data_IF_354115562057
#
_entry.id   IF_354115562057
#
_cell.length_a   1.000
_cell.length_b   1.000
_cell.length_c   1.000
_cell.angle_alpha   90.00
_cell.angle_beta   90.00
_cell.angle_gamma   90.00
#
_symmetry.space_group_name_H-M   'P 1'
#
loop_
_entity.id
_entity.type
_entity.pdbx_description
1 polymer ?
#
# COMPACT_ATOMS: atom_id res chain seq x y z
N UNK A 1 4.36 -0.15 -2.67
CA UNK A 1 5.92 0.27 -1.97
C UNK A 1 6.66 1.61 -2.25
N UNK A 2 6.80 1.85 -3.54
CA UNK A 2 7.59 3.12 -4.28
C UNK A 2 6.88 4.65 -3.97
N UNK A 3 5.84 4.58 -3.27
CA UNK A 3 5.26 5.93 -3.01
C UNK A 3 5.56 6.41 -1.42
N UNK A 4 5.59 5.07 -0.74
CA UNK A 4 5.69 5.24 1.22
C UNK A 4 7.93 5.23 0.62
N UNK A 5 8.17 4.59 -0.79
CA UNK A 5 9.70 5.43 -0.64
C UNK A 5 10.18 6.79 -0.85
N UNK A 6 9.74 6.86 -2.02
CA UNK A 6 9.88 8.72 -2.00
C UNK A 6 9.20 9.43 -1.29
N UNK A 7 8.04 9.71 -0.06
CA UNK A 7 7.76 9.64 0.85
C UNK A 7 8.69 9.85 2.03
N UNK A 8 9.42 8.88 2.29
CA UNK A 8 10.64 8.61 2.86
C UNK A 8 11.70 9.64 2.78
N UNK A 9 12.40 9.40 1.33
CA UNK A 9 13.36 10.26 0.13
C UNK A 9 13.33 11.87 0.53
N UNK A 10 12.00 12.24 0.04
CA UNK A 10 11.35 13.11 0.77
C UNK A 10 11.92 13.88 2.37
N UNK A 11 10.98 13.27 2.95
CA UNK A 11 11.38 13.57 4.76
C UNK A 11 12.86 13.45 4.55
N UNK A 12 13.90 12.61 4.56
CA UNK A 12 15.38 12.54 4.46
C UNK A 12 16.14 14.02 3.82
N UNK A 13 15.74 14.24 2.42
CA UNK A 13 16.14 15.22 1.79
C UNK A 13 16.36 16.66 2.34
N UNK A 14 14.78 17.16 2.64
CA UNK A 14 14.23 18.20 3.30
C UNK A 14 15.26 18.10 4.84
N UNK A 15 15.53 17.43 5.19
CA UNK A 15 16.20 17.49 6.09
C UNK A 15 17.91 18.00 5.68
N UNK A 16 18.09 18.00 4.60
CA UNK A 16 19.91 17.83 4.39
C UNK A 16 20.46 16.84 4.12
N UNK A 17 19.99 15.79 4.72
CA UNK A 17 20.55 14.06 4.03
C UNK A 17 20.76 14.43 2.83
N UNK A 18 22.14 13.77 2.29
CA UNK A 18 22.24 12.84 1.24
C UNK A 18 21.48 11.82 1.03
N UNK A 19 20.95 11.58 -0.36
CA UNK A 19 20.07 10.13 -0.73
C UNK A 19 20.93 9.73 -1.45
N UNK A 20 21.54 8.53 -1.31
CA UNK A 20 22.29 7.87 -2.52
C UNK A 20 22.05 6.24 -2.24
N UNK A 21 22.00 5.68 -2.96
CA UNK A 21 21.57 4.47 -3.45
C UNK A 21 22.45 3.52 -4.42
N UNK A 22 22.83 2.33 -3.57
CA UNK A 22 23.57 1.16 -4.45
C UNK A 22 22.69 0.61 -5.63
N UNK A 23 23.63 0.00 -6.64
CA UNK A 23 22.77 -1.04 -7.50
C UNK A 23 21.91 -1.88 -7.20
N UNK A 24 21.66 -2.42 -6.04
CA UNK A 24 20.89 -3.32 -5.25
C UNK A 24 19.91 -2.52 -4.71
N UNK A 25 19.82 -0.95 -4.61
CA UNK A 25 18.87 -0.55 -4.26
C UNK A 25 18.70 -0.21 -2.71
N UNK A 26 19.88 -0.26 -2.19
CA UNK A 26 19.73 -0.12 -0.73
C UNK A 26 20.90 1.37 -0.71
N UNK A 27 20.67 2.03 0.16
CA UNK A 27 20.99 2.92 0.57
C UNK A 27 22.57 3.59 0.68
N UNK A 28 23.56 4.14 0.94
CA UNK A 28 24.74 3.92 0.53
C UNK A 28 25.05 4.36 2.15
N UNK A 29 24.18 5.55 2.78
CA UNK A 29 24.74 5.65 3.72
C UNK A 29 23.90 4.81 5.21
N UNK A 30 24.55 4.32 5.72
CA UNK A 30 24.09 3.11 6.87
C UNK A 30 22.89 3.91 7.71
N UNK A 31 22.95 5.18 8.34
CA UNK A 31 22.23 5.45 8.71
C UNK A 31 20.38 5.67 8.02
N UNK A 32 20.80 6.23 6.66
CA UNK A 32 19.51 6.19 5.90
C UNK A 32 19.21 5.37 5.57
N UNK A 33 19.87 3.93 5.81
CA UNK A 33 19.93 2.33 5.27
C UNK A 33 18.32 1.84 6.37
N UNK A 34 19.31 1.98 7.94
CA UNK A 34 18.25 1.90 9.51
C UNK A 34 17.38 2.61 9.68
N UNK A 35 17.36 3.65 8.89
CA UNK A 35 16.11 4.30 9.34
C UNK A 35 14.75 4.12 8.15
N UNK A 36 15.22 3.75 7.34
CA UNK A 36 14.29 2.99 5.88
C UNK A 36 13.76 1.81 6.21
N UNK A 37 14.60 0.92 7.25
CA UNK A 37 14.32 0.07 7.29
C UNK A 37 13.40 -0.67 8.87
N UNK A 38 13.65 0.78 9.74
CA UNK A 38 12.49 0.92 10.71
C UNK A 38 11.76 1.57 10.32
N UNK A 39 11.11 2.16 9.28
CA UNK A 39 10.08 2.86 8.70
C UNK A 39 9.45 1.57 8.12
N UNK A 40 10.14 0.82 7.32
CA UNK A 40 9.41 -0.12 6.52
C UNK A 40 8.91 -1.14 7.11
N UNK A 41 9.57 -1.55 8.54
CA UNK A 41 9.14 -2.83 9.60
C UNK A 41 7.79 -2.40 10.44
N UNK A 42 8.21 -1.15 10.88
CA UNK A 42 7.32 0.08 11.69
C UNK A 42 5.42 -0.38 10.79
N UNK A 43 5.39 -0.07 9.60
CA UNK A 43 4.22 -0.14 8.84
C UNK A 43 3.99 -1.27 8.15
N UNK A 44 4.54 -2.15 8.14
CA UNK A 44 4.14 -4.12 8.22
C UNK A 44 4.15 -4.02 9.17
N UNK A 45 3.92 -3.55 10.32
CA UNK A 45 3.22 -4.47 11.71
C UNK A 45 1.62 -3.95 11.71
N UNK A 46 1.41 -2.82 10.95
CA UNK A 46 -0.29 -2.48 11.17
C UNK A 46 -0.76 -3.49 10.46
N UNK A 47 -1.91 -3.43 10.75
CA UNK A 47 -2.94 -4.26 9.74
C UNK A 47 -3.98 -3.88 9.99
N UNK A 48 -4.24 -3.41 8.63
CA UNK A 48 -6.09 -2.87 8.47
C UNK A 48 -6.75 -3.91 8.03
N UNK A 49 -8.14 -3.87 8.60
CA UNK A 49 -9.26 -4.69 7.79
C UNK A 49 -9.78 -3.67 6.97
N UNK A 50 -10.10 -4.42 5.81
CA UNK A 50 -10.89 -3.68 5.63
C UNK A 50 -12.35 -4.74 5.15
N UNK A 51 -13.76 -3.81 4.72
CA UNK A 51 -15.02 -4.19 4.46
C UNK A 51 -15.25 -5.46 3.95
N UNK A 52 -15.96 -6.56 4.48
CA UNK A 52 -15.79 -7.86 3.27
C UNK A 52 -16.93 -7.45 2.18
N UNK A 53 -16.27 -7.72 0.76
CA UNK A 53 -17.06 -7.89 -0.34
C UNK A 53 -18.43 -8.58 -0.14
N UNK A 54 -19.40 -7.95 -1.31
CA UNK A 54 -20.68 -8.09 -0.55
C UNK A 54 -20.53 -9.78 -1.88
N UNK A 55 -21.38 -10.81 -1.65
CA UNK A 55 -21.06 -12.03 -2.63
C UNK A 55 -22.17 -11.97 -4.03
N UNK A 56 -21.83 -11.86 -4.78
CA UNK A 56 -22.62 -12.04 -6.08
C UNK A 56 -22.76 -13.15 -6.44
N UNK A 57 -24.43 -13.90 -6.48
CA UNK A 57 -24.56 -15.40 -6.74
C UNK A 57 -24.49 -15.19 -8.67
N UNK A 58 -24.20 -16.28 -9.24
CA UNK A 58 -23.97 -16.69 -10.43
C UNK A 58 -24.96 -16.46 -10.98
N UNK A 59 -26.27 -16.21 -10.76
CA UNK A 59 -27.71 -15.77 -11.20
C UNK A 59 -28.03 -14.67 -11.28
N UNK A 60 -27.26 -13.84 -10.28
CA UNK A 60 -27.49 -12.51 -10.29
C UNK A 60 -26.25 -11.67 -11.49
N UNK A 61 -25.02 -11.89 -11.52
CA UNK A 61 -24.49 -12.05 -11.97
C UNK A 61 -24.77 -11.64 -14.10
N UNK A 62 -25.19 -12.15 -14.70
CA UNK A 62 -25.71 -11.93 -16.06
C UNK A 62 -27.00 -10.41 -16.05
N UNK A 63 -27.21 -10.15 -14.74
CA UNK A 63 -28.12 -8.74 -14.63
C UNK A 63 -27.61 -7.77 -14.00
N UNK A 64 -27.39 -6.88 -14.84
CA UNK A 64 -26.36 -5.58 -14.60
C UNK A 64 -27.37 -4.90 -13.06
N UNK A 65 -28.64 -4.60 -13.76
CA UNK A 65 -29.20 -3.97 -12.13
C UNK A 65 -29.05 -4.47 -10.90
N UNK A 66 -28.91 -5.82 -10.72
CA UNK A 66 -28.69 -6.43 -9.33
C UNK A 66 -27.68 -6.36 -8.87
N UNK A 67 -26.77 -5.95 -9.97
CA UNK A 67 -24.70 -6.44 -9.12
C UNK A 67 -24.29 -5.15 -9.79
N UNK A 68 -24.58 -4.09 -10.44
CA UNK A 68 -23.74 -2.70 -10.22
C UNK A 68 -23.42 -2.14 -9.16
N UNK A 69 -24.31 -2.51 -7.97
CA UNK A 69 -23.93 -1.86 -6.81
C UNK A 69 -23.03 -2.44 -6.00
N UNK A 70 -23.10 -3.88 -5.86
CA UNK A 70 -22.06 -4.89 -5.40
C UNK A 70 -20.70 -4.82 -6.05
N UNK A 71 -20.50 -4.82 -7.45
CA UNK A 71 -19.69 -5.06 -8.00
C UNK A 71 -18.78 -3.40 -7.66
N UNK A 72 -19.09 -2.60 -8.14
CA UNK A 72 -18.98 -1.33 -7.92
C UNK A 72 -18.19 -1.27 -6.35
N UNK A 73 -19.26 -1.32 -5.38
CA UNK A 73 -18.98 -1.73 -3.83
C UNK A 73 -17.24 -2.70 -3.66
N UNK A 74 -17.32 -3.45 -4.15
CA UNK A 74 -16.05 -4.66 -4.11
C UNK A 74 -14.91 -4.16 -5.01
N UNK A 75 -15.34 -3.19 -6.00
CA UNK A 75 -14.36 -2.83 -6.94
C UNK A 75 -13.84 -1.44 -6.16
N UNK A 76 -14.38 -0.66 -5.34
CA UNK A 76 -13.64 0.23 -4.65
C UNK A 76 -12.70 -0.20 -3.24
N UNK A 77 -13.63 -1.70 -2.71
CA UNK A 77 -12.87 -1.75 -1.32
C UNK A 77 -11.59 -2.35 -1.78
N UNK A 78 -11.33 -3.26 -3.20
CA UNK A 78 -10.18 -3.20 -4.05
C UNK A 78 -9.64 -2.81 -4.43
N UNK A 79 -9.58 -1.34 -4.80
CA UNK A 79 -8.59 -0.10 -5.09
C UNK A 79 -8.27 0.46 -3.60
N UNK A 80 -8.85 0.70 -2.38
CA UNK A 80 -8.38 0.72 -1.09
C UNK A 80 -7.56 0.01 -0.80
N UNK A 81 -7.65 -1.58 -0.88
CA UNK A 81 -6.49 -2.72 -0.63
C UNK A 81 -5.10 -2.29 -1.29
N UNK A 82 -5.12 -1.98 -2.55
CA UNK A 82 -4.28 -1.59 -3.33
C UNK A 82 -3.54 -0.49 -3.14
N UNK A 83 -4.30 0.66 -2.71
CA UNK A 83 -3.65 1.92 -1.98
C UNK A 83 -3.14 1.88 -0.99
N UNK A 84 -3.60 1.08 0.10
CA UNK A 84 -2.94 0.41 1.35
C UNK A 84 -1.98 0.26 0.83
N UNK A 85 -1.98 -1.04 0.48
CA UNK A 85 -0.32 -1.76 0.54
C UNK A 85 0.44 -0.80 -0.74
N UNK A 86 0.08 -0.36 -1.44
CA UNK A 86 0.62 0.47 -2.20
C UNK A 86 1.73 1.76 -0.99
N UNK A 87 0.97 1.70 -0.20
CA UNK A 87 1.49 2.68 0.87
C UNK A 87 2.37 1.79 2.09
N UNK A 88 2.42 0.49 1.60
CA UNK A 88 3.41 -0.34 2.60
C UNK A 88 2.63 -0.67 3.89
N UNK A 89 1.53 -0.53 4.40
CA UNK A 89 0.84 -1.07 5.22
C UNK A 89 0.21 -2.60 4.68
N UNK A 90 0.11 -3.58 5.95
CA UNK A 90 -0.07 -4.81 5.20
C UNK A 90 -2.13 -4.90 5.55
N UNK A 91 -2.55 -5.03 4.46
CA UNK A 91 -4.47 -5.51 4.49
C UNK A 91 -4.80 -6.81 5.13
N UNK A 92 -5.12 -7.45 5.72
CA UNK A 92 -5.99 -8.23 6.26
C UNK A 92 -6.82 -9.23 5.28
N UNK A 93 -6.16 -10.44 5.12
CA UNK A 93 -7.14 -11.29 4.09
C UNK A 93 -8.65 -11.88 4.49
#
# INVERSE_FOLDING_TARGET
>A
MDESRKQFESVIGGKGWFIQKTDSGSYVHERVHLMWMAWRESRAAIEIELPAKNDISSDDYPIPDLVDWDDGRNAGIQECAEAIRAAGIKVKE
#
